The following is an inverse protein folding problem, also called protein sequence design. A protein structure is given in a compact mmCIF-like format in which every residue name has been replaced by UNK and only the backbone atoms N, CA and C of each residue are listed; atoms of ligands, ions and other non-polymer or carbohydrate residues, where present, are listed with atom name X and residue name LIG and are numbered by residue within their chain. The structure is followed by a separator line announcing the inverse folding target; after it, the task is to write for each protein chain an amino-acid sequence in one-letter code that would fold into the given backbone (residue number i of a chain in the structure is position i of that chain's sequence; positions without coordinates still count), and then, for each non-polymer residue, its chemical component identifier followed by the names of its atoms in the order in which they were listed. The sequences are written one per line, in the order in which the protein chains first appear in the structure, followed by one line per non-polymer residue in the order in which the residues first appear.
data_IF_141360230080
#
_entry.id   IF_141360230080
#
_cell.length_a   1.000
_cell.length_b   1.000
_cell.length_c   1.000
_cell.angle_alpha   90.00
_cell.angle_beta   90.00
_cell.angle_gamma   90.00
#
_symmetry.space_group_name_H-M   'P 1'
#
loop_
_entity.id
_entity.type
_entity.pdbx_description
1 polymer ?
#
# COMPACT_ATOMS: atom_id res chain seq x y z
N UNK A 1 19.99 3.52 27.02
CA UNK A 1 20.27 3.20 25.79
C UNK A 1 19.78 1.78 25.23
N UNK A 2 20.33 0.58 25.88
CA UNK A 2 19.70 -0.66 25.37
C UNK A 2 18.33 -1.00 25.17
N UNK A 3 17.55 -0.38 26.07
CA UNK A 3 16.00 -0.42 25.66
C UNK A 3 15.44 -0.05 24.50
N UNK A 4 15.78 1.29 24.71
CA UNK A 4 15.18 2.24 23.31
C UNK A 4 15.93 1.40 22.03
N UNK A 5 17.21 1.36 21.70
CA UNK A 5 17.26 0.40 20.90
C UNK A 5 16.46 -0.60 20.41
N UNK A 6 16.25 -1.46 21.26
CA UNK A 6 15.37 -2.86 21.18
C UNK A 6 13.86 -2.31 20.93
N UNK A 7 13.16 -1.11 21.19
CA UNK A 7 12.52 -0.58 20.87
C UNK A 7 12.10 -0.38 19.11
N UNK A 8 13.24 0.50 18.94
CA UNK A 8 13.52 0.91 17.49
C UNK A 8 13.45 -0.14 16.64
N UNK A 9 14.59 -1.37 17.22
CA UNK A 9 14.67 -2.75 16.44
C UNK A 9 13.43 -3.50 16.11
N UNK A 10 12.49 -3.48 17.18
CA UNK A 10 11.37 -4.05 17.20
C UNK A 10 10.10 -3.37 16.37
N UNK A 11 10.22 -1.91 16.08
CA UNK A 11 9.53 -1.34 15.19
C UNK A 11 9.60 -1.61 13.63
N UNK A 12 10.95 -1.25 13.42
CA UNK A 12 11.55 -1.72 12.38
C UNK A 12 11.15 -3.04 11.37
N UNK A 13 11.00 -3.96 12.22
CA UNK A 13 11.04 -5.26 12.68
C UNK A 13 9.27 -5.42 12.14
N UNK A 14 8.33 -4.66 12.54
CA UNK A 14 6.98 -4.76 12.23
C UNK A 14 6.64 -4.20 10.96
N UNK A 15 7.47 -3.13 10.73
CA UNK A 15 7.44 -2.76 9.35
C UNK A 15 7.68 -3.15 8.09
N UNK A 16 9.23 -3.89 8.77
CA UNK A 16 9.75 -4.97 7.56
C UNK A 16 8.62 -5.87 6.77
N UNK A 17 8.01 -6.62 8.35
CA UNK A 17 7.04 -7.66 8.30
C UNK A 17 5.70 -7.35 7.36
N UNK A 18 5.10 -6.19 7.58
CA UNK A 18 4.25 -5.71 7.02
C UNK A 18 4.20 -5.71 5.44
N UNK A 19 5.41 -5.05 4.93
CA UNK A 19 5.93 -4.65 3.73
C UNK A 19 5.97 -5.47 3.01
N UNK A 20 6.35 -6.78 3.44
CA UNK A 20 6.76 -7.86 3.41
C UNK A 20 5.36 -8.97 3.10
N UNK A 21 4.22 -8.89 3.70
CA UNK A 21 3.49 -9.36 3.76
C UNK A 21 2.87 -8.74 2.51
N UNK A 22 2.82 -7.32 2.10
CA UNK A 22 2.07 -6.54 1.27
C UNK A 22 2.49 -7.33 -0.60
N UNK A 23 4.05 -7.46 -0.24
CA UNK A 23 4.25 -7.53 -1.72
C UNK A 23 4.20 -8.53 -1.98
N UNK A 24 3.98 -9.77 -0.80
CA UNK A 24 3.28 -11.31 -1.15
C UNK A 24 1.47 -10.92 -1.86
N UNK A 25 0.90 -10.27 -1.41
CA UNK A 25 -0.11 -9.98 -1.46
C UNK A 25 -0.43 -9.59 -3.07
N UNK A 26 0.26 -8.86 -3.46
CA UNK A 26 0.96 -8.10 -4.84
C UNK A 26 0.92 -9.28 -5.99
N UNK A 27 2.15 -10.11 -5.52
CA UNK A 27 2.63 -11.34 -6.43
C UNK A 27 1.17 -12.20 -6.56
N UNK A 28 0.75 -12.41 -5.09
CA UNK A 28 -0.32 -13.04 -5.40
C UNK A 28 -1.53 -12.69 -6.56
N UNK A 29 -1.91 -11.37 -6.61
CA UNK A 29 -2.62 -10.52 -7.51
C UNK A 29 -2.23 -10.60 -8.42
N UNK A 30 -0.99 -10.45 -8.89
CA UNK A 30 -0.27 -9.87 -9.85
C UNK A 30 -0.45 -11.60 -11.16
N UNK A 31 0.00 -12.67 -10.28
CA UNK A 31 -0.25 -13.93 -10.90
C UNK A 31 -1.73 -14.21 -11.20
N UNK A 32 -2.55 -13.73 -10.79
CA UNK A 32 -4.41 -13.89 -10.77
C UNK A 32 -4.86 -13.28 -12.06
N UNK A 33 -4.22 -11.89 -12.32
CA UNK A 33 -4.16 -11.29 -13.57
C UNK A 33 -3.74 -11.62 -15.19
N UNK A 34 -2.60 -12.31 -14.48
CA UNK A 34 -1.36 -13.17 -15.51
C UNK A 34 -2.50 -14.19 -15.75
N UNK A 35 -2.95 -15.10 -15.21
CA UNK A 35 -4.06 -16.13 -15.63
C UNK A 35 -5.31 -15.67 -16.28
N UNK A 36 -6.09 -14.81 -16.13
CA UNK A 36 -7.24 -14.38 -16.44
C UNK A 36 -6.68 -13.76 -18.32
N UNK A 37 -5.26 -12.80 -18.69
CA UNK A 37 -5.47 -12.65 -19.53
C UNK A 37 -5.32 -13.23 -20.98
N UNK A 38 -4.46 -14.33 -20.54
CA UNK A 38 -4.98 -15.90 -21.86
C UNK A 38 -6.08 -16.11 -21.79
N UNK A 39 -7.20 -16.41 -20.82
CA UNK A 39 -8.37 -17.16 -20.62
C UNK A 39 -9.65 -15.65 -21.38
N UNK A 40 -8.70 -14.43 -21.40
CA UNK A 40 -9.67 -13.38 -22.11
C UNK A 40 -9.48 -13.51 -23.62
N UNK A 41 -8.29 -13.88 -23.96
CA UNK A 41 -7.83 -13.26 -25.51
C UNK A 41 -8.31 -14.60 -26.11
N UNK A 42 -8.66 -16.03 -25.31
CA UNK A 42 -9.50 -16.79 -25.55
C UNK A 42 -10.84 -16.52 -26.06
N UNK A 43 -11.30 -16.51 -25.28
CA UNK A 43 -12.68 -16.41 -25.41
C UNK A 43 -13.04 -14.47 -26.33
N UNK A 44 -12.24 -14.42 -26.49
CA UNK A 44 -12.44 -12.68 -27.61
C UNK A 44 -12.16 -13.17 -29.09
N UNK A 45 -11.32 -14.53 -29.25
CA UNK A 45 -11.09 -15.02 -30.18
C UNK A 45 -12.18 -15.76 -30.60
N UNK A 46 -12.67 -16.55 -29.84
CA UNK A 46 -14.07 -17.56 -29.92
C UNK A 46 -15.44 -16.86 -30.17
N UNK A 47 -15.49 -15.85 -29.50
CA UNK A 47 -16.46 -14.77 -30.02
C UNK A 47 -16.52 -13.99 -31.51
N UNK A 48 -15.57 -13.90 -31.79
CA UNK A 48 -14.89 -13.22 -33.08
C UNK A 48 -15.57 -14.42 -33.92
N UNK A 49 -14.76 -15.76 -33.57
CA UNK A 49 -15.61 -16.73 -34.89
C UNK A 49 -16.87 -17.01 -34.55
N UNK A 50 -17.36 -17.23 -33.43
CA UNK A 50 -19.54 -17.19 -33.77
C UNK A 50 -19.81 -16.15 -34.25
N UNK A 51 -19.11 -14.76 -33.93
CA UNK A 51 -20.20 -13.88 -34.71
C UNK A 51 -20.39 -13.52 -36.37
N UNK A 52 -18.64 -14.57 -36.93
CA UNK A 52 -18.71 -14.69 -38.14
C UNK A 52 -19.55 -15.73 -38.58
N UNK A 53 -19.45 -16.85 -37.67
CA UNK A 53 -20.80 -17.84 -38.24
C UNK A 53 -22.18 -17.30 -38.02
N UNK A 54 -22.89 -16.70 -37.38
CA UNK A 54 -23.84 -15.86 -37.17
C UNK A 54 -24.53 -15.39 -38.11
N UNK A 55 -23.13 -14.24 -38.71
CA UNK A 55 -23.49 -13.71 -40.11
C UNK A 55 -23.67 -14.29 -41.36
N UNK A 56 -22.81 -15.27 -41.47
CA UNK A 56 -23.05 -16.32 -42.75
C UNK A 56 -24.11 -17.28 -42.65
N UNK A 57 -24.65 -17.67 -41.71
CA UNK A 57 -25.52 -18.28 -41.72
C UNK A 57 -26.99 -17.09 -41.59
N UNK A 58 -26.86 -15.93 -41.23
CA UNK A 58 -27.37 -15.41 -40.84
C UNK A 58 -27.92 -14.79 -42.71
N UNK A 59 -26.97 -14.50 -43.50
CA UNK A 59 -27.21 -14.12 -44.94
C UNK A 59 -27.65 -15.44 -45.97
N UNK A 60 -27.56 -16.53 -44.77
CA UNK A 60 -27.89 -17.89 -45.62
C UNK A 60 -29.24 -18.15 -45.52
N UNK A 61 -30.08 -18.15 -44.19
CA UNK A 61 -31.36 -17.74 -44.15
C UNK A 61 -32.14 -16.92 -44.74
N UNK A 62 -31.22 -15.05 -44.84
CA UNK A 62 -32.32 -14.30 -45.85
C UNK A 62 -32.43 -14.58 -46.93
N UNK A 63 -31.32 -15.52 -48.07
CA UNK A 63 -31.15 -16.08 -48.79
C UNK A 63 -32.23 -16.90 -49.54
N UNK A 64 -32.52 -17.84 -48.52
CA UNK A 64 -33.55 -19.13 -48.44
C UNK A 64 -34.96 -18.37 -48.15
N UNK A 65 -34.87 -17.23 -47.31
CA UNK A 65 -36.48 -16.77 -47.11
C UNK A 65 -37.23 -16.15 -48.36
N UNK A 66 -35.97 -15.23 -49.75
CA UNK A 66 -36.34 -15.08 -50.24
C UNK A 66 -37.06 -15.99 -51.61
N UNK A 67 -35.87 -16.71 -51.88
CA UNK A 67 -36.53 -18.36 -52.68
C UNK A 67 -37.59 -18.71 -52.23
N UNK A 68 -38.13 -18.96 -50.67
CA UNK A 68 -39.14 -19.15 -50.37
C UNK A 68 -40.48 -18.17 -51.02
N UNK A 69 -40.15 -16.83 -51.22
CA UNK A 69 -41.39 -15.89 -51.33
C UNK A 69 -40.99 -15.95 -52.87
N UNK A 70 -40.65 -16.40 -53.62
CA UNK A 70 -40.48 -16.24 -55.33
C UNK A 70 -41.52 -17.76 -55.27
N UNK A 71 -40.95 -18.46 -54.32
CA UNK A 71 -41.83 -19.88 -54.95
C UNK A 71 -43.33 -20.00 -54.96
N UNK A 72 -43.62 -19.35 -53.51
CA UNK A 72 -45.06 -19.24 -52.93
C UNK A 72 -45.52 -18.65 -53.95
N UNK A 73 -45.02 -16.84 -54.16
CA UNK A 73 -45.65 -16.37 -55.21
C UNK A 73 -45.82 -17.14 -56.59
N UNK A 74 -45.49 -18.13 -57.48
CA UNK A 74 -45.34 -18.84 -58.16
C UNK A 74 -46.57 -20.05 -58.14
N UNK A 75 -46.92 -20.50 -57.35
CA UNK A 75 -47.61 -21.07 -56.54
C UNK A 75 -48.96 -21.06 -56.41
N UNK A 76 -49.15 -19.50 -56.02
CA UNK A 76 -50.54 -18.91 -56.17
C UNK A 76 -51.17 -18.43 -57.44
N UNK A 77 -50.11 -17.70 -58.14
CA UNK A 77 -50.51 -17.84 -59.56
C UNK A 77 -50.74 -18.62 -61.13
N UNK A 78 -50.21 -20.32 -60.01
CA UNK A 78 -50.37 -21.64 -60.69
C UNK A 78 -51.70 -21.70 -60.38
N UNK A 79 -52.17 -21.41 -59.44
CA UNK A 79 -53.94 -21.89 -58.44
C UNK A 79 -54.80 -21.15 -58.63
N UNK A 80 -54.64 -19.79 -59.01
CA UNK A 80 -55.65 -18.76 -59.60
C UNK A 80 -55.81 -18.89 -61.34
N UNK A 81 -55.11 -20.16 -61.53
CA UNK A 81 -54.98 -20.72 -63.16
C UNK A 81 -55.77 -21.93 -63.30
N UNK A 82 -55.93 -22.47 -61.99
CA UNK A 82 -56.55 -24.11 -61.79
C UNK A 82 -57.77 -24.12 -61.59
N UNK A 83 -58.65 -23.32 -61.11
CA UNK A 83 -60.01 -23.59 -60.72
C UNK A 83 -61.04 -23.94 -61.69
N UNK A 84 -61.56 -25.56 -62.13
CA UNK A 84 -62.81 -25.38 -62.79
C UNK A 84 -62.84 -26.71 -61.93
N UNK A 85 -64.60 -26.57 -61.36
CA UNK A 85 -65.56 -27.21 -60.15
C UNK A 85 -65.95 -28.06 -61.20
N UNK A 86 -66.26 -29.28 -60.99
CA UNK A 86 -66.77 -30.76 -61.41
C UNK A 86 -67.77 -31.12 -60.39
N UNK A 87 -69.29 -30.83 -60.73
CA UNK A 87 -69.80 -31.40 -60.67
C UNK A 87 -70.47 -32.51 -61.44
N UNK A 88 -71.54 -33.65 -60.72
CA UNK A 88 -71.82 -34.97 -61.72
C UNK A 88 -73.24 -34.69 -61.64
N UNK A 89 -73.62 -35.17 -63.21
CA UNK A 89 -75.09 -35.14 -63.04
C UNK A 89 -75.58 -36.46 -64.15
N UNK A 90 -76.23 -37.76 -63.73
CA UNK A 90 -77.07 -38.53 -64.91
C UNK A 90 -77.45 -38.54 -65.72
N UNK A 91 -77.61 -39.02 -66.40
CA UNK A 91 -78.68 -38.81 -68.09
C UNK A 91 -79.05 -40.34 -68.76
N UNK A 92 -79.88 -40.17 -69.59
CA UNK A 92 -80.65 -41.49 -70.29
C UNK A 92 -80.03 -41.75 -71.46
N UNK A 93 -80.47 -42.70 -72.08
CA UNK A 93 -80.34 -43.17 -73.63
C UNK A 93 -80.02 -42.75 -74.63
N UNK A 94 -80.77 -41.62 -74.91
CA UNK A 94 -80.75 -40.98 -76.33
C UNK A 94 -79.80 -39.40 -76.00
N UNK A 95 -79.78 -39.24 -75.39
CA UNK A 95 -78.78 -38.36 -74.72
C UNK A 95 -77.57 -38.76 -74.15
N UNK A 96 -77.73 -40.05 -74.09
CA UNK A 96 -76.18 -40.79 -73.96
C UNK A 96 -75.32 -40.90 -75.00
N UNK A 97 -75.88 -41.31 -76.76
CA UNK A 97 -75.32 -40.72 -78.03
C UNK A 97 -74.96 -39.42 -78.32
N UNK A 98 -75.80 -38.59 -77.73
CA UNK A 98 -75.98 -36.54 -78.11
C UNK A 98 -74.61 -36.76 -77.29
N UNK A 99 -74.73 -37.01 -75.72
CA UNK A 99 -73.63 -37.28 -74.97
C UNK A 99 -72.21 -37.81 -75.59
N UNK A 100 -71.96 -38.47 -76.36
CA UNK A 100 -71.00 -39.23 -76.59
C UNK A 100 -70.38 -38.52 -78.01
N UNK A 101 -71.68 -37.84 -78.61
CA UNK A 101 -70.99 -37.26 -79.82
C UNK A 101 -70.00 -35.63 -79.46
N UNK A 102 -70.96 -35.10 -79.00
CA UNK A 102 -70.41 -33.99 -77.94
C UNK A 102 -69.40 -34.00 -77.18
N UNK A 103 -69.23 -34.93 -76.21
CA UNK A 103 -68.35 -35.83 -75.94
C UNK A 103 -66.97 -35.69 -76.32
N UNK A 104 -66.93 -36.66 -77.81
CA UNK A 104 -66.17 -36.79 -78.36
C UNK A 104 -65.30 -35.24 -78.99
N UNK A 105 -66.23 -34.66 -79.60
CA UNK A 105 -66.39 -33.04 -79.72
C UNK A 105 -65.19 -32.20 -78.77
N UNK A 106 -65.84 -32.35 -77.90
CA UNK A 106 -65.22 -31.24 -76.17
C UNK A 106 -63.86 -32.44 -76.32
N UNK A 107 -63.85 -33.72 -76.22
CA UNK A 107 -62.26 -34.10 -75.98
C UNK A 107 -61.70 -34.08 -77.34
N UNK A 108 -61.69 -33.46 -78.10
CA UNK A 108 -60.41 -33.14 -79.60
C UNK A 108 -60.71 -31.62 -78.96
N UNK A 109 -61.45 -30.93 -79.02
CA UNK A 109 -61.36 -29.34 -78.50
C UNK A 109 -60.78 -28.96 -77.31
N UNK A 110 -61.02 -29.61 -76.39
CA UNK A 110 -60.24 -29.90 -75.01
C UNK A 110 -58.88 -30.64 -75.08
N UNK A 111 -58.12 -31.02 -75.64
CA UNK A 111 -56.90 -31.99 -76.09
C UNK A 111 -55.76 -31.27 -75.32
N UNK A 112 -55.60 -29.92 -76.22
CA UNK A 112 -54.72 -29.21 -76.02
C UNK A 112 -54.87 -28.59 -74.39
N UNK A 113 -56.28 -28.24 -73.98
CA UNK A 113 -56.40 -27.54 -73.09
C UNK A 113 -55.94 -28.64 -71.92
N UNK A 114 -56.09 -30.02 -72.11
CA UNK A 114 -56.03 -30.92 -71.06
C UNK A 114 -54.51 -31.36 -71.00
N UNK A 115 -53.87 -31.45 -72.13
CA UNK A 115 -52.08 -31.50 -71.88
C UNK A 115 -51.79 -30.45 -71.39
N UNK A 116 -52.13 -29.35 -71.11
CA UNK A 116 -51.49 -28.23 -70.77
C UNK A 116 -51.95 -28.18 -69.55
N UNK A 117 -52.80 -28.73 -69.32
CA UNK A 117 -53.29 -28.74 -67.49
C UNK A 117 -52.40 -30.00 -66.41
N UNK A 118 -52.17 -30.96 -67.15
CA UNK A 118 -51.72 -32.36 -66.84
C UNK A 118 -49.90 -31.84 -67.03
N UNK A 119 -49.29 -30.84 -67.45
CA UNK A 119 -48.31 -30.34 -67.64
C UNK A 119 -48.31 -29.21 -66.00
N UNK A 120 -49.42 -28.48 -65.71
CA UNK A 120 -49.35 -27.69 -65.24
C UNK A 120 -49.82 -28.46 -63.82
N UNK A 121 -50.38 -29.52 -63.20
CA UNK A 121 -51.02 -30.56 -62.49
C UNK A 121 -49.61 -31.11 -62.06
N UNK A 122 -48.21 -30.67 -63.18
CA UNK A 122 -47.10 -31.79 -62.53
C UNK A 122 -45.73 -31.05 -61.91
N UNK A 123 -46.29 -29.45 -62.74
CA UNK A 123 -45.26 -28.31 -62.43
C UNK A 123 -45.72 -28.30 -60.91
N UNK A 124 -46.79 -27.88 -60.95
CA UNK A 124 -47.72 -27.26 -59.64
C UNK A 124 -47.04 -28.43 -58.65
N UNK A 125 -46.81 -29.72 -58.89
CA UNK A 125 -46.38 -30.75 -57.62
C UNK A 125 -45.31 -30.91 -57.88
N UNK A 126 -44.75 -30.67 -57.96
CA UNK A 126 -42.96 -30.20 -58.14
C UNK A 126 -42.45 -29.24 -57.59
N UNK A 127 -43.54 -27.52 -57.40
CA UNK A 127 -43.21 -26.79 -56.88
C UNK A 127 -43.56 -26.65 -55.39
N UNK A 128 -44.74 -28.01 -55.22
CA UNK A 128 -45.43 -28.17 -53.71
C UNK A 128 -43.76 -29.06 -53.21
N UNK A 129 -43.64 -29.58 -53.70
CA UNK A 129 -42.43 -30.59 -52.91
C UNK A 129 -41.11 -29.92 -53.00
N UNK A 130 -40.83 -28.96 -53.71
CA UNK A 130 -39.70 -27.99 -53.69
C UNK A 130 -39.97 -26.81 -52.34
N UNK A 131 -40.85 -26.84 -52.29
CA UNK A 131 -41.23 -25.42 -51.01
C UNK A 131 -41.29 -26.43 -49.91
N UNK A 132 -42.19 -27.47 -49.73
CA UNK A 132 -41.49 -28.49 -48.62
C UNK A 132 -40.31 -28.58 -48.46
N UNK A 133 -39.33 -28.81 -49.26
CA UNK A 133 -38.08 -29.03 -49.04
C UNK A 133 -37.10 -27.86 -48.69
N UNK A 134 -37.65 -26.59 -49.20
CA UNK A 134 -37.13 -25.54 -48.35
C UNK A 134 -37.78 -24.91 -47.21
N UNK A 135 -38.72 -25.48 -47.20
CA UNK A 135 -39.41 -25.33 -45.77
C UNK A 135 -38.44 -26.06 -44.55
N UNK A 136 -38.63 -26.97 -44.81
CA UNK A 136 -37.82 -27.77 -43.50
C UNK A 136 -36.29 -27.46 -43.42
N UNK A 137 -35.42 -26.99 -44.68
CA UNK A 137 -34.14 -26.47 -44.38
C UNK A 137 -34.44 -25.28 -43.65
N UNK A 138 -35.02 -24.27 -44.02
CA UNK A 138 -35.15 -22.56 -43.38
C UNK A 138 -35.54 -22.97 -41.85
N UNK A 139 -36.21 -24.28 -41.25
CA UNK A 139 -36.90 -24.59 -40.28
C UNK A 139 -35.27 -25.07 -39.23
N UNK A 140 -34.30 -26.12 -40.20
CA UNK A 140 -33.35 -26.72 -39.35
C UNK A 140 -32.32 -25.26 -39.53
N UNK A 141 -32.07 -24.59 -40.55
CA UNK A 141 -31.27 -22.96 -40.53
C UNK A 141 -31.84 -22.38 -39.03
N UNK A 142 -33.16 -21.84 -38.87
CA UNK A 142 -33.08 -21.19 -37.88
C UNK A 142 -33.21 -21.78 -36.61
N UNK A 143 -33.47 -23.35 -36.10
CA UNK A 143 -32.83 -23.99 -34.92
C UNK A 143 -31.77 -23.58 -35.04
N UNK A 144 -30.19 -23.57 -36.11
CA UNK A 144 -29.01 -23.32 -35.85
C UNK A 144 -28.52 -22.42 -35.67
N UNK A 145 -29.22 -21.59 -35.92
CA UNK A 145 -29.80 -19.88 -35.55
C UNK A 145 -29.88 -19.50 -34.08
N UNK A 146 -30.76 -20.20 -33.77
CA UNK A 146 -30.95 -20.06 -32.24
C UNK A 146 -30.26 -20.96 -31.22
N UNK A 147 -29.52 -21.59 -32.07
CA UNK A 147 -28.22 -22.69 -30.79
C UNK A 147 -26.88 -21.29 -30.82
N UNK A 148 -26.68 -20.67 -32.13
CA UNK A 148 -25.61 -19.73 -31.95
C UNK A 148 -26.01 -18.78 -31.41
N UNK A 149 -26.76 -18.29 -31.50
CA UNK A 149 -27.12 -17.22 -30.24
C UNK A 149 -27.72 -17.35 -29.31
N UNK A 150 -27.46 -18.41 -28.78
CA UNK A 150 -27.41 -18.85 -26.97
C UNK A 150 -26.32 -19.15 -26.92
N UNK A 151 -24.96 -19.68 -27.60
CA UNK A 151 -23.80 -19.86 -27.41
C UNK A 151 -23.20 -18.65 -27.00
N UNK A 152 -23.69 -17.62 -28.11
CA UNK A 152 -22.93 -16.48 -28.34
C UNK A 152 -23.21 -15.62 -26.86
N UNK A 153 -24.59 -15.52 -26.30
CA UNK A 153 -24.89 -15.12 -25.18
C UNK A 153 -24.48 -15.36 -23.95
N UNK A 154 -24.51 -16.72 -24.02
CA UNK A 154 -22.97 -17.17 -22.51
C UNK A 154 -22.07 -16.97 -22.62
N UNK A 155 -21.29 -16.77 -23.91
CA UNK A 155 -19.69 -16.41 -24.21
C UNK A 155 -19.63 -14.88 -23.94
N UNK A 156 -20.57 -14.19 -23.92
CA UNK A 156 -20.96 -12.61 -23.94
C UNK A 156 -20.71 -12.66 -22.12
N UNK A 157 -21.73 -13.16 -21.46
CA UNK A 157 -21.76 -13.53 -20.22
C UNK A 157 -20.42 -13.96 -19.38
N UNK A 158 -19.59 -15.12 -20.18
CA UNK A 158 -18.56 -15.29 -19.31
C UNK A 158 -17.89 -14.17 -19.64
N UNK A 159 -17.42 -13.41 -20.40
CA UNK A 159 -16.43 -12.42 -21.13
C UNK A 159 -16.62 -11.02 -20.10
N UNK A 160 -17.87 -10.73 -20.00
CA UNK A 160 -17.89 -9.70 -18.89
C UNK A 160 -17.60 -9.99 -18.03
N UNK A 161 -17.95 -11.31 -17.37
CA UNK A 161 -17.86 -11.70 -15.95
C UNK A 161 -15.62 -11.80 -15.83
N UNK A 162 -15.47 -12.11 -16.72
CA UNK A 162 -14.06 -12.27 -16.27
C UNK A 162 -12.89 -10.70 -16.83
N UNK A 163 -13.58 -10.09 -17.49
CA UNK A 163 -13.24 -9.08 -17.56
C UNK A 163 -13.33 -7.75 -16.37
N UNK A 164 -14.84 -7.77 -15.46
CA UNK A 164 -15.09 -7.14 -14.51
C UNK A 164 -14.50 -7.77 -13.23
N UNK A 165 -13.67 -9.24 -13.40
CA UNK A 165 -12.88 -9.75 -12.20
C UNK A 165 -11.75 -9.33 -12.67
N UNK A 166 -11.02 -9.16 -13.79
CA UNK A 166 -9.62 -8.85 -14.35
C UNK A 166 -9.73 -6.74 -13.59
N UNK A 167 -11.05 -6.11 -14.17
CA UNK A 167 -10.48 -4.64 -13.73
C UNK A 167 -10.51 -4.48 -11.96
N UNK A 168 -11.49 -5.46 -11.70
CA UNK A 168 -11.19 -5.56 -10.35
C UNK A 168 -9.90 -5.70 -9.47
N UNK A 169 -9.45 -6.70 -9.89
CA UNK A 169 -7.66 -7.23 -9.50
C UNK A 169 -6.71 -6.46 -9.91
N UNK A 170 -7.44 -5.45 -10.94
CA UNK A 170 -6.19 -4.45 -11.60
C UNK A 170 -5.95 -3.02 -10.48
N UNK A 171 -7.30 -2.73 -10.16
CA UNK A 171 -7.82 -1.72 -9.22
C UNK A 171 -7.04 -2.12 -7.88
N UNK A 172 -7.57 -3.02 -7.26
CA UNK A 172 -6.80 -3.51 -5.95
C UNK A 172 -4.92 -3.79 -6.74
N UNK A 173 -4.60 -4.19 -7.17
CA UNK A 173 -3.29 -4.15 -7.61
C UNK A 173 -2.47 -2.84 -7.72
N UNK A 174 -3.32 -1.72 -8.08
CA UNK A 174 -2.79 -0.83 -7.90
C UNK A 174 -2.46 0.08 -6.77
N UNK A 175 -3.57 -0.11 -5.90
CA UNK A 175 -3.67 0.06 -4.30
C UNK A 175 -2.71 -0.25 -3.82
N UNK A 176 -2.80 -2.12 -3.76
CA UNK A 176 -1.91 -2.59 -3.08
C UNK A 176 -0.10 -2.27 -3.16
N UNK A 177 0.14 -1.50 -4.35
CA UNK A 177 1.23 -1.22 -4.54
C UNK A 177 1.79 0.03 -4.35
N UNK A 178 0.83 1.19 -3.93
CA UNK A 178 0.77 2.48 -2.85
C UNK A 178 0.65 2.26 -2.00
N UNK A 179 0.37 1.07 -0.93
CA UNK A 179 0.46 1.21 0.24
C UNK A 179 1.62 1.36 1.28
N UNK A 180 2.92 0.11 0.63
CA UNK A 180 3.90 0.06 0.74
C UNK A 180 4.92 0.99 0.94
N UNK A 181 5.25 2.34 -0.31
CA UNK A 181 5.34 3.76 -0.25
C UNK A 181 5.10 4.37 0.89
N UNK A 182 3.80 4.82 0.81
CA UNK A 182 3.13 5.35 1.72
C UNK A 182 3.53 4.85 3.29
N UNK A 183 3.67 3.58 3.23
CA UNK A 183 4.22 3.02 5.01
C UNK A 183 5.42 3.38 5.03
N UNK A 184 6.73 2.94 3.78
CA UNK A 184 7.79 3.63 4.03
C UNK A 184 8.10 5.27 4.62
N UNK A 185 7.12 6.21 3.63
CA UNK A 185 7.60 7.69 3.75
C UNK A 185 7.07 7.56 5.20
N UNK A 186 5.15 7.34 5.97
CA UNK A 186 5.66 8.02 7.63
C UNK A 186 6.53 7.02 8.16
N UNK A 187 7.60 6.10 7.90
CA UNK A 187 8.01 5.75 8.74
C UNK A 187 9.74 6.38 8.58
N UNK A 188 9.84 6.86 7.65
CA UNK A 188 11.02 7.61 7.58
C UNK A 188 10.37 9.24 7.97
N UNK A 189 9.44 9.79 8.23
CA UNK A 189 8.92 10.90 8.64
C UNK A 189 8.90 10.45 10.28
N UNK A 190 8.34 9.88 11.21
CA UNK A 190 8.45 9.30 12.38
C UNK A 190 9.94 9.44 12.70
N UNK A 191 10.60 8.52 12.20
CA UNK A 191 12.02 8.56 12.20
C UNK A 191 12.87 9.75 12.24
N UNK A 192 12.43 10.66 11.34
CA UNK A 192 13.21 12.13 11.24
C UNK A 192 12.88 12.86 12.64
N UNK A 193 11.16 13.01 13.14
CA UNK A 193 10.86 13.46 14.75
C UNK A 193 11.81 12.95 15.36
N UNK A 194 11.83 11.69 15.36
CA UNK A 194 12.42 10.93 16.37
C UNK A 194 13.86 11.39 16.80
N UNK A 195 14.28 11.46 16.07
CA UNK A 195 15.96 11.67 15.80
C UNK A 195 16.47 13.57 16.44
N UNK A 196 15.14 14.22 15.87
CA UNK A 196 15.25 15.11 16.43
C UNK A 196 14.61 15.74 17.83
N UNK A 197 14.19 14.83 18.08
CA UNK A 197 13.47 14.72 19.38
C UNK A 197 14.57 14.65 20.73
N UNK A 198 15.34 13.07 20.16
CA UNK A 198 16.28 12.85 20.50
C UNK A 198 17.54 13.79 20.63
N UNK A 199 17.45 14.51 20.10
CA UNK A 199 18.78 15.78 19.68
C UNK A 199 17.91 16.79 20.87
N UNK A 200 17.06 17.19 20.58
CA UNK A 200 16.82 18.22 21.24
C UNK A 200 16.35 17.94 23.14
N UNK A 201 16.14 16.62 23.17
CA UNK A 201 16.40 16.06 24.94
C UNK A 201 17.68 15.96 25.52
N UNK A 202 18.91 15.78 24.22
CA UNK A 202 19.97 15.72 25.16
C UNK A 202 20.44 17.16 25.33
N UNK A 203 20.40 17.82 24.05
CA UNK A 203 20.58 19.75 24.63
C UNK A 203 20.06 19.95 25.78
N UNK A 204 18.80 19.50 26.25
CA UNK A 204 18.26 20.25 27.33
C UNK A 204 19.23 19.49 28.76
N UNK A 205 19.16 18.60 28.14
CA UNK A 205 19.62 17.57 29.53
C UNK A 205 21.28 18.71 29.91
N UNK A 206 21.84 18.33 28.55
CA UNK A 206 23.10 19.09 28.62
C UNK A 206 23.10 20.66 29.61
N UNK A 207 22.02 21.06 28.52
CA UNK A 207 21.97 22.76 29.69
C UNK A 207 21.42 22.74 31.06
N UNK A 208 20.76 21.73 31.45
CA UNK A 208 20.11 21.45 32.63
C UNK A 208 21.74 20.94 33.57
N UNK A 209 22.24 20.53 33.27
CA UNK A 209 23.43 19.86 33.55
C UNK A 209 24.57 21.39 34.26
N UNK A 210 24.29 21.99 33.08
CA UNK A 210 25.28 23.31 33.37
C UNK A 210 24.86 24.42 34.20
N UNK A 211 23.24 24.52 33.79
CA UNK A 211 22.88 25.20 34.92
C UNK A 211 22.88 24.82 36.23
N UNK A 212 22.85 23.72 36.84
CA UNK A 212 23.02 22.94 38.15
C UNK A 212 24.64 23.01 38.43
N UNK A 213 24.92 22.99 38.23
CA UNK A 213 26.67 23.19 37.91
C UNK A 213 26.53 24.77 38.73
N UNK A 214 26.28 25.79 37.48
CA UNK A 214 26.63 27.43 37.82
C UNK A 214 25.64 27.63 38.92
N UNK A 215 24.84 27.33 39.24
CA UNK A 215 23.82 27.36 40.62
C UNK A 215 24.53 26.40 42.12
N UNK A 216 25.27 25.55 41.96
CA UNK A 216 25.65 25.44 43.27
C UNK A 216 27.07 25.85 43.22
N UNK A 217 27.73 26.25 42.36
CA UNK A 217 29.18 27.50 42.51
C UNK A 217 28.33 28.76 42.92
N UNK A 218 27.25 29.11 42.74
CA UNK A 218 27.40 30.78 43.07
C UNK A 218 26.31 30.45 44.66
N UNK A 219 26.02 29.60 44.96
CA UNK A 219 25.29 28.91 45.99
C UNK A 219 26.46 28.94 47.47
N UNK A 220 27.40 28.18 46.75
CA UNK A 220 28.90 28.13 47.42
C UNK A 220 29.67 29.45 47.59
N UNK A 221 30.03 30.30 46.99
CA UNK A 221 30.33 31.58 46.59
C UNK A 221 29.61 32.71 47.83
N UNK A 222 28.42 32.85 47.59
CA UNK A 222 27.59 33.44 48.26
C UNK A 222 27.41 33.06 49.95
N UNK A 223 27.69 31.43 49.96
CA UNK A 223 27.48 31.03 51.70
C UNK A 223 29.02 31.66 51.93
N UNK A 224 29.32 31.51 51.45
CA UNK A 224 31.26 32.01 51.52
C UNK A 224 31.39 33.27 52.15
N UNK A 225 30.82 34.77 51.03
CA UNK A 225 30.41 35.57 51.37
C UNK A 225 30.06 35.96 52.60
N UNK A 226 29.01 35.11 52.86
CA UNK A 226 28.12 35.37 54.30
C UNK A 226 29.03 35.20 55.48
N UNK A 227 29.70 33.87 55.56
CA UNK A 227 30.18 33.99 56.45
C UNK A 227 31.64 34.90 56.82
N UNK A 228 32.47 35.04 55.50
CA UNK A 228 32.90 35.98 55.66
C UNK A 228 32.74 37.86 56.36
N UNK A 229 31.43 38.05 55.85
CA UNK A 229 30.18 39.09 56.66
C UNK A 229 30.59 38.92 58.28
N UNK A 230 30.04 37.82 58.73
CA UNK A 230 29.79 37.66 59.87
C UNK A 230 30.70 37.30 61.00
N UNK A 231 31.84 36.89 60.67
CA UNK A 231 33.22 36.36 61.29
C UNK A 231 34.22 36.88 61.08
N UNK A 232 34.79 37.47 61.91
CA UNK A 232 36.20 38.40 61.60
C UNK A 232 36.91 36.93 62.13
N UNK A 233 37.84 37.20 60.94
CA UNK A 233 38.80 35.98 60.90
C UNK A 233 38.48 34.49 59.83
N UNK A 234 37.57 34.89 59.08
CA UNK A 234 37.55 34.28 57.87
C UNK A 234 38.35 34.46 56.56
N UNK A 235 39.54 33.56 56.52
CA UNK A 235 40.07 34.08 55.53
C UNK A 235 39.71 33.94 53.71
N UNK A 236 39.11 32.62 53.86
CA UNK A 236 38.45 31.80 52.35
C UNK A 236 38.56 30.55 52.31
N UNK A 237 38.49 30.53 51.01
CA UNK A 237 38.65 28.75 50.88
C UNK A 237 40.17 28.70 50.21
N UNK A 238 41.20 27.25 50.62
CA UNK A 238 41.99 27.40 49.65
C UNK A 238 41.93 27.54 48.24
N UNK A 239 41.08 27.57 47.61
CA UNK A 239 40.64 27.92 46.08
C UNK A 239 41.00 29.22 45.88
N UNK A 240 40.41 30.10 46.62
CA UNK A 240 40.48 31.35 46.82
C UNK A 240 41.69 32.16 47.47
N UNK A 241 42.96 31.00 48.18
CA UNK A 241 44.05 31.47 48.87
C UNK A 241 45.37 30.93 48.16
N UNK A 242 45.45 29.93 47.22
CA UNK A 242 46.06 29.36 46.77
C UNK A 242 46.11 28.85 44.93
N UNK A 243 46.75 29.52 44.19
CA UNK A 243 47.05 28.83 42.78
C UNK A 243 48.25 28.40 42.36
N UNK A 244 47.93 27.18 41.52
CA UNK A 244 48.91 26.77 40.79
C UNK A 244 50.17 27.09 40.01
N UNK A 245 51.42 27.33 39.85
CA UNK A 245 52.74 28.23 39.94
C UNK A 245 52.44 28.18 37.96
N UNK A 246 51.52 27.24 37.37
CA UNK A 246 51.56 26.55 35.51
C UNK A 246 50.08 26.02 35.88
N UNK A 247 49.52 26.58 34.60
CA UNK A 247 48.25 25.79 34.52
C UNK A 247 48.09 24.53 34.33
N UNK A 248 49.20 23.90 33.69
CA UNK A 248 49.37 22.00 33.44
C UNK A 248 49.75 21.24 34.83
N UNK A 249 49.49 22.50 35.92
CA UNK A 249 50.25 21.84 37.33
C UNK A 249 47.96 21.78 38.31
N UNK A 250 47.72 22.31 37.47
CA UNK A 250 46.18 22.52 37.92
C UNK A 250 45.22 21.02 38.75
N UNK A 251 45.07 20.10 37.71
CA UNK A 251 44.92 19.02 37.70
C UNK A 251 45.63 18.31 38.99
N UNK A 252 47.15 17.80 38.82
CA UNK A 252 48.02 17.34 39.95
C UNK A 252 47.72 18.01 41.24
N UNK A 253 47.42 19.94 41.23
CA UNK A 253 47.44 19.84 42.40
C UNK A 253 46.00 19.74 43.05
N UNK A 254 44.73 19.87 42.29
CA UNK A 254 43.60 19.36 42.59
C UNK A 254 43.34 18.21 43.21
N UNK A 255 44.00 16.86 42.40
CA UNK A 255 44.17 15.54 42.89
C UNK A 255 44.51 15.80 44.47
N UNK A 256 45.95 16.20 44.65
CA UNK A 256 46.51 15.92 45.37
C UNK A 256 46.58 16.72 47.22
N UNK A 257 45.38 17.83 46.93
CA UNK A 257 44.91 18.87 47.62
C UNK A 257 43.47 18.06 48.22
N UNK A 258 42.85 17.02 46.68
CA UNK A 258 41.21 16.52 47.14
C UNK A 258 40.58 17.29 48.32
N UNK A 259 40.04 16.47 49.11
CA UNK A 259 38.73 17.74 49.83
C UNK A 259 38.92 18.84 50.70
N UNK A 260 40.61 19.19 50.65
CA UNK A 260 40.66 20.33 51.26
C UNK A 260 40.92 21.57 50.10
N UNK A 261 40.82 21.45 48.84
CA UNK A 261 40.47 22.28 47.98
C UNK A 261 39.70 23.36 48.58
N UNK A 262 38.30 22.70 48.97
CA UNK A 262 37.33 23.44 48.71
C UNK A 262 37.20 23.70 50.54
N UNK A 263 38.01 23.60 51.65
CA UNK A 263 38.59 24.03 53.18
C UNK A 263 38.45 25.66 53.24
N UNK A 264 37.64 26.20 54.08
CA UNK A 264 37.62 27.72 54.68
C UNK A 264 38.60 27.40 55.27
N UNK A 265 39.63 28.21 55.16
CA UNK A 265 40.72 29.06 56.42
C UNK A 265 40.00 29.85 57.06
N UNK A 266 40.28 29.62 58.58
CA UNK A 266 40.05 30.88 59.69
C UNK A 266 40.79 30.81 60.44
N UNK A 267 40.97 32.13 60.83
CA UNK A 267 42.38 32.46 62.34
C UNK A 267 42.28 31.18 63.68
N UNK A 268 41.27 31.33 64.11
CA UNK A 268 41.70 29.99 65.07
C UNK A 268 40.35 28.79 64.91
N UNK A 269 40.90 28.07 65.89
CA UNK A 269 39.62 27.01 66.67
C UNK A 269 38.17 27.71 66.69
N UNK A 270 37.57 28.45 67.65
CA UNK A 270 36.92 29.43 67.92
C UNK A 270 35.93 29.87 66.83
N UNK A 271 36.56 30.79 65.98
CA UNK A 271 36.01 31.37 64.76
C UNK A 271 35.60 30.20 63.85
N UNK A 272 35.86 28.84 63.81
CA UNK A 272 35.75 27.21 63.36
C UNK A 272 34.63 27.06 63.78
N UNK A 273 34.65 26.69 65.20
CA UNK A 273 33.28 26.72 65.97
C UNK A 273 31.92 27.44 65.28
N UNK A 274 32.18 28.40 65.54
CA UNK A 274 31.07 29.87 65.22
C UNK A 274 30.60 29.71 64.19
N UNK A 275 31.43 29.33 63.43
CA UNK A 275 31.22 28.83 61.67
C UNK A 275 30.42 27.98 61.62
N UNK A 276 30.88 26.80 62.27
CA UNK A 276 30.20 25.37 62.27
C UNK A 276 28.15 25.51 62.70
N UNK A 277 28.32 26.14 64.07
CA UNK A 277 27.15 26.46 64.59
C UNK A 277 26.07 27.15 63.74
N UNK A 278 26.82 28.26 63.16
CA UNK A 278 26.14 28.83 62.52
C UNK A 278 25.37 28.03 61.09
N UNK A 279 26.21 27.44 60.13
CA UNK A 279 25.53 26.42 59.31
C UNK A 279 25.17 25.63 59.97
N UNK A 280 24.94 24.84 60.99
CA UNK A 280 23.80 24.04 61.33
C UNK A 280 22.31 24.79 61.89
N UNK A 281 22.55 25.83 62.06
CA UNK A 281 21.35 26.90 62.76
C UNK A 281 20.54 26.99 61.70
N UNK A 282 21.54 27.44 60.48
CA UNK A 282 20.74 27.79 59.07
C UNK A 282 20.44 26.68 58.54
N UNK A 283 20.88 25.46 59.18
CA UNK A 283 20.57 24.38 57.98
C UNK A 283 21.40 24.04 56.27
N UNK A 284 22.38 25.08 56.57
CA UNK A 284 23.29 25.44 55.39
C UNK A 284 24.10 23.56 55.64
N UNK A 285 24.73 23.08 53.89
CA UNK A 285 25.69 22.27 54.06
C UNK A 285 26.92 21.93 54.90
N UNK A 286 27.34 20.74 55.27
CA UNK A 286 28.54 20.63 55.79
C UNK A 286 29.66 21.31 55.23
N UNK A 287 30.67 22.22 56.25
CA UNK A 287 32.04 22.53 55.12
C UNK A 287 33.19 22.17 56.06
N UNK A 288 34.08 22.10 55.60
CA UNK A 288 35.46 21.95 56.37
C UNK A 288 36.19 23.17 56.38
N UNK A 289 37.06 23.23 57.97
CA UNK A 289 37.42 24.40 58.34
C UNK A 289 38.80 23.94 58.67
N UNK A 290 39.67 24.76 58.64
CA UNK A 290 41.19 24.70 58.49
C UNK A 290 41.61 25.74 59.69
N UNK A 291 41.70 25.68 60.57
CA UNK A 291 42.32 26.83 62.04
C UNK A 291 43.30 27.02 61.14
N UNK A 292 44.13 28.47 61.31
CA UNK A 292 45.20 28.35 61.47
C UNK A 292 46.54 28.31 62.50
N UNK A 293 46.02 28.99 63.43
CA UNK A 293 46.57 28.62 65.12
C UNK A 293 46.75 27.70 65.32
N UNK A 294 45.88 26.60 65.23
CA UNK A 294 46.39 25.69 65.74
C UNK A 294 46.54 24.08 64.40
N UNK A 295 47.08 24.65 63.53
CA UNK A 295 47.32 23.66 62.64
C UNK A 295 48.62 22.58 62.76
N UNK A 296 48.78 21.48 63.30
CA UNK A 296 50.29 20.67 62.86
C UNK A 296 50.32 20.20 61.90
N UNK A 297 51.50 21.04 61.40
CA UNK A 297 52.13 20.23 60.23
C UNK A 297 53.56 19.86 60.18
N UNK A 298 53.56 18.97 59.17
CA UNK A 298 54.47 17.89 59.41
C UNK A 298 55.87 18.61 58.60
N UNK A 299 57.30 19.24 59.12
CA UNK A 299 58.33 19.76 58.33
C UNK A 299 58.51 18.98 56.89
N UNK A 300 58.33 19.94 55.86
CA UNK A 300 58.44 19.31 54.46
C UNK A 300 60.27 18.57 54.01
N UNK A 301 59.62 17.42 53.76
CA UNK A 301 61.01 16.38 53.78
C UNK A 301 61.90 17.24 52.23
N UNK A 302 62.74 17.76 52.89
CA UNK A 302 63.75 18.52 51.81
C UNK A 302 64.18 17.20 50.54
N UNK A 303 64.63 16.25 51.09
CA UNK A 303 65.75 15.10 50.42
C UNK A 303 64.20 14.84 49.16
N UNK A 304 62.93 15.37 49.08
CA UNK A 304 62.21 14.64 48.51
C UNK A 304 62.33 15.91 47.03
N UNK A 305 62.98 16.73 47.07
CA UNK A 305 63.09 17.47 46.28
C UNK A 305 64.56 17.31 45.14
N UNK A 306 65.21 16.23 45.97
CA UNK A 306 66.11 15.65 44.39
C UNK A 306 65.79 14.44 44.16
N UNK A 307 64.52 14.05 44.06
CA UNK A 307 64.18 12.42 43.39
C UNK A 307 64.87 12.51 42.03
N UNK A 308 64.56 13.53 41.63
CA UNK A 308 65.44 13.61 39.96
C UNK A 308 64.01 13.21 38.89
N UNK A 309 64.64 13.64 37.98
CA UNK A 309 63.43 13.58 36.26
C UNK A 309 62.79 14.66 36.33
N UNK A 310 61.57 14.49 36.00
CA UNK A 310 60.19 15.44 36.07
C UNK A 310 59.42 15.72 37.10
N UNK A 311 59.85 14.97 38.34
CA UNK A 311 59.10 15.23 39.92
C UNK A 311 59.45 16.40 40.18
N UNK A 312 57.95 17.14 41.14
CA UNK A 312 58.38 18.21 41.56
C UNK A 312 57.60 17.93 42.85
N UNK A 313 58.01 18.33 44.73
CA UNK A 313 56.44 18.75 45.28
C UNK A 313 55.89 19.78 45.02
N UNK A 314 54.55 19.06 45.63
CA UNK A 314 53.16 19.74 45.30
C UNK A 314 53.18 21.32 45.42
N UNK A 315 53.85 21.33 47.06
CA UNK A 315 54.56 22.79 47.74
C UNK A 315 54.67 23.56 46.96
N UNK A 316 55.70 22.71 46.08
CA UNK A 316 56.71 23.88 44.96
C UNK A 316 56.35 24.63 43.89
N UNK A 317 54.85 23.86 43.48
CA UNK A 317 53.75 24.48 42.38
C UNK A 317 52.70 25.08 42.64
N UNK A 318 52.84 25.05 44.07
CA UNK A 318 51.64 26.29 44.35
C UNK A 318 52.07 27.44 44.77
N UNK A 319 51.71 28.19 44.58
CA UNK A 319 51.49 29.96 44.91
C UNK A 319 50.45 30.61 45.90
N UNK A 320 51.18 30.66 46.92
CA UNK A 320 50.04 31.19 48.24
C UNK A 320 49.38 32.83 47.51
N UNK A 321 48.44 33.65 47.60
CA UNK A 321 48.03 34.72 47.23
C UNK A 321 48.06 35.12 48.28
N UNK A 322 48.43 36.62 48.37
CA UNK A 322 48.37 37.49 49.76
C UNK A 322 46.78 37.59 49.84
N UNK A 323 46.19 37.64 51.41
CA UNK A 323 44.93 37.42 51.69
C UNK A 323 44.88 38.41 53.18
#
# INVERSE_FOLDING_TARGET
MKQVRRRKKKEESKYSKEITHLEKKIAERSNKLDKNQPELLKLKEEMSHINSKTGKLQEELDGKRKDKRKLTAKLEDLQLKGCDGGEKLKLDDNELREYFRIKEDARMKTGKERDEKEVLDRQQHADIVAQKNLEENLQQLQNRERELDSQQEQMRTRLKRISDTSAKHKAELEDLKNQPSAMQEKHRTDRSIYENLRKLLSETEDQLHDLKADRYENERDAQLSQLKRMFQGVHGRMTDLCRPTQEKYNFAVTVAMGRFMDAVVVEDENTGKECIKYLKEQRLPPQTFIPLQSIHVKPIIERLRTLGGTAKLVFDVIHMLQW
#
